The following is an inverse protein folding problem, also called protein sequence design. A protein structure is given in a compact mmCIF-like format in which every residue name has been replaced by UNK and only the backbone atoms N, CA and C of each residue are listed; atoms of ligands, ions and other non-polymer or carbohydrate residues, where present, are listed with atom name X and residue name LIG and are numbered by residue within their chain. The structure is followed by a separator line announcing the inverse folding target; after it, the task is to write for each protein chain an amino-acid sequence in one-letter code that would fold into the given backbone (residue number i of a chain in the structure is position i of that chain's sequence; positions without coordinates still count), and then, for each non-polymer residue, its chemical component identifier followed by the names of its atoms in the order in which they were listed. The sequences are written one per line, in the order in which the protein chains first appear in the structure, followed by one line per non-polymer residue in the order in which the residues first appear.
data_IF_288495530451
#
_entry.id   IF_288495530451
#
_cell.length_a   1.000
_cell.length_b   1.000
_cell.length_c   1.000
_cell.angle_alpha   90.00
_cell.angle_beta   90.00
_cell.angle_gamma   90.00
#
_symmetry.space_group_name_H-M   'P 1'
#
loop_
_entity.id
_entity.type
_entity.pdbx_description
1 polymer ?
#
# COMPACT_ATOMS: atom_id res chain seq x y z
N UNK A 1 42.43 -6.55 -7.08
CA UNK A 1 41.88 -6.35 -6.33
C UNK A 1 41.28 -6.19 -6.25
N UNK A 2 40.97 -6.05 -6.69
CA UNK A 2 40.37 -5.45 -6.47
C UNK A 2 40.01 -5.84 -5.66
N UNK A 3 39.57 -6.42 -6.41
CA UNK A 3 38.55 -6.71 -6.09
C UNK A 3 37.73 -7.06 -5.82
N UNK A 4 38.47 -7.07 -5.96
CA UNK A 4 37.42 -6.50 -5.80
C UNK A 4 36.55 -6.53 -5.11
N UNK A 5 36.76 -6.94 -5.17
CA UNK A 5 36.18 -6.86 -5.21
C UNK A 5 35.52 -6.79 -4.65
N UNK A 6 35.18 -7.03 -5.08
CA UNK A 6 34.63 -7.11 -5.15
C UNK A 6 34.01 -7.71 -4.73
N UNK A 7 33.81 -7.52 -5.24
CA UNK A 7 33.26 -7.52 -4.64
C UNK A 7 32.47 -8.09 -4.60
N UNK A 8 32.81 -8.06 -4.97
CA UNK A 8 32.50 -8.08 -4.20
C UNK A 8 31.65 -8.45 -4.48
N UNK A 9 31.46 -8.79 -4.32
CA UNK A 9 30.95 -8.68 -4.25
C UNK A 9 30.05 -8.56 -4.29
N UNK A 10 30.78 -8.94 -4.39
CA UNK A 10 30.44 -9.04 -4.04
C UNK A 10 28.74 -9.29 -3.87
N UNK A 11 28.58 -8.45 -3.54
CA UNK A 11 27.24 -8.74 -3.22
C UNK A 11 26.47 -8.60 -4.18
N UNK A 12 25.24 -9.68 -4.09
CA UNK A 12 24.40 -9.10 -5.36
C UNK A 12 23.18 -8.77 -4.80
N UNK A 13 22.97 -7.74 -5.99
CA UNK A 13 21.97 -6.97 -5.81
C UNK A 13 21.07 -7.55 -6.61
N UNK A 14 19.77 -8.01 -6.07
CA UNK A 14 18.52 -8.62 -7.05
C UNK A 14 17.90 -7.61 -7.66
N UNK A 15 17.42 -7.99 -8.70
CA UNK A 15 16.39 -6.85 -8.90
C UNK A 15 15.12 -6.76 -8.76
N UNK A 16 14.45 -6.05 -8.86
CA UNK A 16 12.67 -5.87 -8.42
C UNK A 16 12.19 -7.02 -8.85
N UNK A 17 12.34 -7.02 -10.30
CA UNK A 17 11.48 -8.09 -10.92
C UNK A 17 12.04 -9.56 -10.66
N UNK A 18 13.21 -9.66 -10.00
CA UNK A 18 14.05 -10.95 -10.02
C UNK A 18 13.11 -11.22 -8.53
N UNK A 19 13.59 -10.77 -7.33
CA UNK A 19 12.67 -10.78 -6.89
C UNK A 19 10.93 -10.99 -6.83
N UNK A 20 10.21 -10.31 -6.95
CA UNK A 20 9.14 -10.64 -7.79
C UNK A 20 8.69 -11.95 -8.12
N UNK A 21 9.78 -12.46 -9.38
CA UNK A 21 9.20 -13.41 -9.85
C UNK A 21 9.98 -14.55 -8.83
N UNK A 22 10.87 -14.35 -8.09
CA UNK A 22 11.02 -15.56 -7.08
C UNK A 22 10.34 -15.59 -6.37
N UNK A 23 9.35 -14.47 -5.73
CA UNK A 23 8.44 -14.75 -4.45
C UNK A 23 7.63 -15.64 -5.13
N UNK A 24 7.10 -15.69 -6.87
CA UNK A 24 5.53 -16.12 -7.12
C UNK A 24 5.95 -17.61 -7.48
N UNK A 25 7.63 -18.16 -7.76
CA UNK A 25 7.96 -19.54 -7.17
C UNK A 25 7.98 -19.66 -6.18
N UNK A 26 8.55 -19.14 -4.87
CA UNK A 26 8.60 -19.79 -3.89
C UNK A 26 7.09 -20.24 -3.39
N UNK A 27 5.94 -19.24 -3.93
CA UNK A 27 4.61 -19.62 -3.67
C UNK A 27 4.28 -20.76 -4.31
N UNK A 28 4.31 -21.20 -5.45
CA UNK A 28 4.20 -22.30 -6.05
C UNK A 28 4.83 -23.52 -5.81
N UNK A 29 6.18 -23.47 -5.37
CA UNK A 29 7.23 -24.84 -4.85
C UNK A 29 7.45 -24.80 -3.49
N UNK A 30 7.00 -23.42 -2.41
CA UNK A 30 7.50 -23.74 -1.17
C UNK A 30 9.22 -23.03 -1.24
N UNK A 31 9.24 -22.34 -0.22
CA UNK A 31 10.60 -21.37 -0.05
C UNK A 31 11.71 -22.55 0.16
N UNK A 32 12.24 -23.50 0.50
CA UNK A 32 13.21 -23.88 0.39
C UNK A 32 13.52 -24.29 -1.24
N UNK A 33 12.49 -25.13 -1.53
CA UNK A 33 12.77 -25.21 -3.44
C UNK A 33 13.69 -24.21 -4.51
N UNK A 34 12.68 -23.09 -4.07
CA UNK A 34 12.64 -22.07 -4.69
C UNK A 34 13.96 -21.51 -4.89
N UNK A 35 14.95 -21.42 -2.90
CA UNK A 35 15.83 -21.14 -3.09
C UNK A 35 17.04 -21.98 -3.89
N UNK A 36 16.49 -23.72 -3.98
CA UNK A 36 17.79 -24.15 -4.36
C UNK A 36 17.26 -24.21 -5.77
N UNK A 37 16.23 -24.13 -6.47
CA UNK A 37 16.09 -23.83 -7.70
C UNK A 37 17.01 -22.68 -8.80
N UNK A 38 16.41 -21.27 -7.37
CA UNK A 38 17.00 -19.99 -7.76
C UNK A 38 18.53 -19.49 -7.74
N UNK A 39 19.08 -20.61 -6.78
CA UNK A 39 20.32 -20.04 -6.17
C UNK A 39 20.49 -19.41 -4.95
N UNK A 40 19.13 -18.98 -4.72
CA UNK A 40 19.32 -17.94 -3.39
C UNK A 40 18.86 -18.21 -2.18
N UNK A 41 19.30 -18.14 -1.31
CA UNK A 41 19.30 -18.32 0.26
C UNK A 41 17.89 -18.61 0.84
N UNK A 42 17.33 -19.25 1.26
CA UNK A 42 16.28 -19.17 1.76
C UNK A 42 16.07 -17.74 2.90
N UNK A 43 16.80 -17.43 3.78
CA UNK A 43 16.50 -16.40 4.72
C UNK A 43 16.35 -15.03 3.98
N UNK A 44 17.30 -14.60 2.51
CA UNK A 44 16.68 -13.89 1.98
C UNK A 44 15.44 -13.72 1.58
N UNK A 45 14.93 -15.27 1.05
CA UNK A 45 13.35 -15.41 0.32
C UNK A 45 12.62 -15.01 1.45
N UNK A 46 12.60 -15.31 2.45
CA UNK A 46 11.86 -15.31 3.68
C UNK A 46 12.01 -13.59 4.05
N UNK A 47 13.09 -12.65 3.64
CA UNK A 47 12.88 -11.45 4.12
C UNK A 47 12.17 -10.71 3.13
N UNK A 48 12.25 -11.23 1.37
CA UNK A 48 11.89 -10.80 0.45
C UNK A 48 10.01 -10.84 0.91
N UNK A 49 9.67 -11.65 1.30
CA UNK A 49 8.15 -12.04 1.30
C UNK A 49 7.77 -11.48 2.53
N UNK A 50 8.30 -11.00 3.47
CA UNK A 50 8.04 -10.70 4.54
C UNK A 50 7.86 -8.86 4.39
N UNK A 51 9.09 -8.01 3.50
CA UNK A 51 8.91 -7.19 3.09
C UNK A 51 7.99 -6.72 1.81
N UNK A 52 7.07 -8.28 1.13
CA UNK A 52 6.70 -7.66 0.75
C UNK A 52 5.21 -7.56 0.86
N UNK A 53 4.61 -8.78 1.93
CA UNK A 53 3.71 -8.68 2.96
C UNK A 53 3.38 -7.51 3.45
N UNK A 54 4.00 -6.98 4.37
CA UNK A 54 4.19 -5.63 4.70
C UNK A 54 3.76 -4.27 4.04
N UNK A 55 4.45 -4.35 2.57
CA UNK A 55 4.21 -3.16 1.72
C UNK A 55 2.72 -3.67 1.18
N UNK A 56 2.20 -4.32 0.86
CA UNK A 56 1.06 -4.94 1.14
C UNK A 56 -0.12 -4.65 1.69
N UNK A 57 0.17 -5.13 3.02
CA UNK A 57 -0.72 -4.51 3.78
C UNK A 57 -0.60 -3.09 4.14
N UNK A 58 0.52 -2.77 4.09
CA UNK A 58 0.48 -1.18 3.84
C UNK A 58 -0.74 -0.06 2.48
N UNK A 59 -0.49 -0.86 1.25
CA UNK A 59 -1.30 -0.27 0.38
C UNK A 59 -2.79 -0.71 0.98
N UNK A 60 -2.61 -1.41 1.18
CA UNK A 60 -4.32 -1.86 1.65
C UNK A 60 -5.18 -0.81 3.09
N UNK A 61 -3.76 -0.70 3.74
CA UNK A 61 -5.00 0.41 4.69
C UNK A 61 -5.09 1.61 3.87
N UNK A 62 -4.29 2.44 3.18
CA UNK A 62 -3.97 3.04 2.64
C UNK A 62 -4.80 3.57 2.16
N UNK A 63 -5.49 2.72 0.98
CA UNK A 63 -6.62 2.41 0.06
C UNK A 63 -7.58 2.51 1.16
N UNK A 64 -8.02 1.95 1.93
CA UNK A 64 -8.96 2.29 2.94
C UNK A 64 -8.98 3.31 3.52
N UNK A 65 -8.02 3.83 3.95
CA UNK A 65 -8.25 5.63 4.40
C UNK A 65 -8.36 6.43 3.64
N UNK A 66 -8.19 6.15 2.00
CA UNK A 66 -8.33 7.04 1.47
C UNK A 66 -9.90 6.84 0.71
N UNK A 67 -10.77 5.92 1.18
CA UNK A 67 -11.92 5.69 0.73
C UNK A 67 -13.03 6.30 1.56
N UNK A 68 -12.39 5.89 2.99
CA UNK A 68 -13.24 6.34 4.19
C UNK A 68 -13.26 7.84 4.12
N UNK A 69 -11.91 8.82 2.99
CA UNK A 69 -11.49 10.02 3.61
C UNK A 69 -13.04 10.79 2.48
N UNK A 70 -12.52 10.10 1.48
CA UNK A 70 -13.79 10.44 0.30
C UNK A 70 -15.14 10.48 0.30
N UNK A 71 -15.57 9.32 1.24
CA UNK A 71 -17.07 9.14 1.98
C UNK A 71 -17.08 10.30 2.61
N UNK A 72 -16.14 10.38 3.48
CA UNK A 72 -16.32 11.27 4.89
C UNK A 72 -16.31 13.29 4.28
N UNK A 73 -15.58 13.47 3.68
CA UNK A 73 -16.09 14.52 2.86
C UNK A 73 -16.71 14.86 1.48
N UNK A 74 -17.90 13.85 0.93
CA UNK A 74 -19.10 13.52 0.84
C UNK A 74 -19.97 14.03 1.77
N UNK A 75 -20.00 13.69 3.08
CA UNK A 75 -20.93 13.52 3.65
C UNK A 75 -21.27 14.58 4.77
N UNK A 76 -19.86 15.61 4.65
CA UNK A 76 -19.75 16.80 5.29
C UNK A 76 -20.27 17.99 4.18
N UNK A 77 -19.49 17.27 2.97
CA UNK A 77 -20.43 18.67 1.41
C UNK A 77 -21.94 18.23 2.24
N UNK A 78 -22.82 17.46 1.61
CA UNK A 78 -23.81 17.38 2.22
C UNK A 78 -24.83 17.73 3.61
N UNK A 79 -23.88 17.87 4.73
CA UNK A 79 -23.94 18.81 5.84
C UNK A 79 -24.33 19.71 5.43
N UNK A 80 -23.53 20.15 5.05
CA UNK A 80 -22.57 22.02 4.49
C UNK A 80 -23.89 22.20 3.69
N UNK A 81 -24.61 21.63 3.05
CA UNK A 81 -25.33 22.25 2.12
C UNK A 81 -27.24 22.09 2.95
N UNK A 82 -26.93 21.31 3.72
CA UNK A 82 -28.18 20.95 4.38
C UNK A 82 -28.11 22.77 5.64
N UNK A 83 -26.87 22.58 6.28
CA UNK A 83 -26.81 23.89 7.12
C UNK A 83 -27.09 25.20 6.34
N UNK A 84 -26.58 25.04 4.95
CA UNK A 84 -26.97 26.22 4.40
C UNK A 84 -28.61 26.86 3.81
N UNK A 85 -29.09 25.78 3.71
CA UNK A 85 -30.41 24.94 3.17
C UNK A 85 -31.47 25.74 4.76
N UNK A 86 -31.40 25.17 5.66
CA UNK A 86 -31.75 25.49 6.73
C UNK A 86 -31.83 27.19 7.31
N UNK A 87 -30.47 27.49 6.99
CA UNK A 87 -30.35 29.10 7.38
C UNK A 87 -30.79 29.84 6.48
N UNK A 88 -30.92 29.52 5.30
CA UNK A 88 -31.99 30.14 4.30
C UNK A 88 -33.39 30.03 4.75
N UNK A 89 -33.41 28.99 5.11
CA UNK A 89 -35.25 28.62 5.09
C UNK A 89 -35.68 29.63 6.82
N UNK A 90 -34.78 29.32 7.53
CA UNK A 90 -34.70 29.87 8.62
C UNK A 90 -34.69 31.70 8.66
N UNK A 91 -33.91 32.31 8.09
CA UNK A 91 -33.97 33.60 7.45
C UNK A 91 -35.51 34.24 6.85
N UNK A 92 -35.26 33.41 6.05
CA UNK A 92 -37.07 33.65 5.37
C UNK A 92 -38.19 33.28 6.23
N UNK A 93 -37.91 32.32 7.20
CA UNK A 93 -39.29 32.55 8.29
C UNK A 93 -39.26 33.70 9.21
N UNK A 94 -38.24 34.25 9.28
CA UNK A 94 -37.80 35.05 10.41
C UNK A 94 -38.56 36.41 9.86
N UNK A 95 -37.91 36.20 8.24
CA UNK A 95 -38.21 38.00 7.76
C UNK A 95 -39.77 38.04 7.40
N UNK A 96 -40.19 36.83 6.55
CA UNK A 96 -41.19 36.61 6.03
C UNK A 96 -42.40 36.63 6.77
N UNK A 97 -42.47 36.27 8.33
CA UNK A 97 -43.64 36.08 9.06
C UNK A 97 -44.21 37.61 9.31
N UNK A 98 -45.77 37.52 9.05
CA UNK A 98 -45.85 38.62 9.30
C UNK A 98 -47.06 38.74 10.53
#
# INVERSE_FOLDING_TARGET
MTKTSKTRTTRKRHSDDFRAEALQLAARVGIPAAGAQLGVSTALLYGWRSKAELLKSRGEIDEGLATENARLRRELAEKEQELAFLGKAAAYFAKGVK
#
